data_IF_543588821861
#
_entry.id   IF_543588821861
#
_cell.length_a   1.000
_cell.length_b   1.000
_cell.length_c   1.000
_cell.angle_alpha   90.00
_cell.angle_beta   90.00
_cell.angle_gamma   90.00
#
_symmetry.space_group_name_H-M   'P 1'
#
loop_
_entity.id
_entity.type
_entity.pdbx_description
1 polymer ?
#
# COMPACT_ATOMS: atom_id res chain seq x y z
N UNK A 1 13.87 35.22 0.50
CA UNK A 1 12.93 35.31 1.47
C UNK A 1 12.42 33.95 1.41
N UNK A 2 12.01 33.57 2.62
CA UNK A 2 11.16 32.48 2.54
C UNK A 2 9.52 32.96 2.67
N UNK A 3 8.96 32.18 1.50
CA UNK A 3 7.87 32.44 1.40
C UNK A 3 6.99 31.89 2.38
N UNK A 4 6.45 32.60 3.46
CA UNK A 4 5.48 32.08 4.74
C UNK A 4 3.97 31.61 3.61
N UNK A 5 3.79 30.29 3.56
CA UNK A 5 2.64 29.31 3.08
C UNK A 5 1.58 30.34 4.02
N UNK A 6 0.23 30.71 3.47
CA UNK A 6 -0.54 31.16 4.09
C UNK A 6 -1.62 30.05 4.44
N UNK A 7 -2.93 29.75 5.06
CA UNK A 7 -3.54 28.38 5.44
C UNK A 7 -4.95 28.45 4.91
N UNK A 8 -4.66 29.48 4.21
CA UNK A 8 -5.76 29.18 2.12
C UNK A 8 -4.30 28.06 1.91
N UNK A 9 -3.17 28.87 1.57
CA UNK A 9 -2.39 28.28 0.56
C UNK A 9 -2.23 26.81 1.50
N UNK A 10 -2.08 26.21 2.30
CA UNK A 10 -1.68 25.25 2.89
C UNK A 10 -3.17 24.00 2.25
N UNK A 11 -4.39 25.07 2.83
CA UNK A 11 -6.17 24.10 2.37
C UNK A 11 -5.70 23.61 0.75
N UNK A 12 -5.04 24.90 0.26
CA UNK A 12 -5.22 24.62 -1.63
C UNK A 12 -4.08 23.35 -1.81
N UNK A 13 -2.98 23.41 -1.11
CA UNK A 13 -2.03 22.01 -1.05
C UNK A 13 -2.50 21.16 -0.52
N UNK A 14 -3.18 20.74 0.61
CA UNK A 14 -4.18 19.74 0.90
C UNK A 14 -5.32 19.36 0.06
N UNK A 15 -6.43 20.37 -0.76
CA UNK A 15 -6.62 19.66 -1.80
C UNK A 15 -6.28 19.36 -3.19
N UNK A 16 -5.20 19.76 -3.38
CA UNK A 16 -4.50 19.66 -4.60
C UNK A 16 -3.32 18.82 -4.47
N UNK A 17 -2.87 18.85 -3.48
CA UNK A 17 -1.34 18.13 -2.74
C UNK A 17 -1.89 16.51 -2.63
N UNK A 18 -1.34 15.24 -2.91
CA UNK A 18 -1.17 14.22 -2.93
C UNK A 18 -1.47 13.68 -0.84
N UNK A 19 -2.53 14.59 -0.62
CA UNK A 19 -3.00 14.18 0.50
C UNK A 19 -3.64 12.93 0.62
N UNK A 20 -2.28 12.00 1.27
CA UNK A 20 -2.95 10.40 1.03
C UNK A 20 -3.76 10.53 2.01
N UNK A 21 -5.22 9.30 1.18
CA UNK A 21 -6.19 9.36 2.43
C UNK A 21 -6.51 8.72 3.60
N UNK A 22 -6.83 9.34 4.78
CA UNK A 22 -6.54 9.03 6.17
C UNK A 22 -7.16 7.19 5.89
N UNK A 23 -8.44 7.18 5.37
CA UNK A 23 -8.66 5.89 5.08
C UNK A 23 -7.78 4.76 4.68
N UNK A 24 -7.35 5.13 3.40
CA UNK A 24 -6.13 3.98 2.97
C UNK A 24 -5.20 3.96 3.75
N UNK A 25 -4.67 4.55 4.45
CA UNK A 25 -3.40 4.72 5.15
C UNK A 25 -3.75 3.52 6.44
N UNK A 26 -4.84 3.18 7.02
CA UNK A 26 -5.47 2.70 7.95
C UNK A 26 -6.00 1.18 7.05
N UNK A 27 -5.93 0.98 5.51
CA UNK A 27 -5.68 -0.26 5.27
C UNK A 27 -4.13 -0.80 4.82
N UNK A 28 -3.77 0.38 4.64
CA UNK A 28 -2.46 -0.39 4.42
C UNK A 28 -1.55 -0.45 5.29
N UNK A 29 -1.46 -0.01 6.87
CA UNK A 29 -0.80 -0.43 7.87
C UNK A 29 -1.52 -1.75 8.68
N UNK A 30 -2.81 -1.86 8.12
CA UNK A 30 -4.03 -3.00 8.94
C UNK A 30 -3.00 -4.21 8.23
N UNK A 31 -3.20 -3.83 6.76
CA UNK A 31 -2.78 -5.23 6.38
C UNK A 31 -1.33 -5.75 6.30
N UNK A 32 -0.57 -4.76 6.69
CA UNK A 32 0.62 -5.28 6.45
C UNK A 32 1.28 -5.37 8.13
N UNK A 33 0.43 -5.58 8.79
CA UNK A 33 0.54 -6.26 10.12
C UNK A 33 -0.21 -7.79 10.16
N UNK A 34 -1.00 -7.56 9.49
CA UNK A 34 -1.88 -9.15 9.13
C UNK A 34 -1.06 -10.00 8.17
N UNK A 35 -0.60 -9.37 6.91
CA UNK A 35 0.60 -10.44 6.18
C UNK A 35 1.33 -10.66 7.33
N UNK A 36 2.31 -10.10 8.12
CA UNK A 36 3.54 -10.36 8.98
C UNK A 36 3.53 -10.93 9.78
N UNK A 37 2.04 -11.17 10.55
CA UNK A 37 1.67 -12.65 11.48
C UNK A 37 1.37 -13.63 10.54
N UNK A 38 0.78 -13.85 9.16
CA UNK A 38 0.68 -15.10 8.72
C UNK A 38 1.94 -16.18 9.02
N UNK A 39 3.11 -15.52 8.62
CA UNK A 39 4.37 -16.92 8.84
C UNK A 39 4.54 -16.97 10.21
N UNK A 40 4.20 -16.56 11.09
CA UNK A 40 4.78 -17.11 13.12
C UNK A 40 3.51 -18.70 13.13
N UNK A 41 2.89 -18.48 12.45
CA UNK A 41 2.24 -19.87 12.18
C UNK A 41 2.84 -20.92 11.60
N UNK A 42 2.66 -20.35 10.22
CA UNK A 42 3.80 -21.00 9.39
C UNK A 42 4.99 -22.13 10.19
N UNK A 43 5.74 -21.18 10.80
CA UNK A 43 7.04 -21.37 11.41
C UNK A 43 6.52 -22.30 12.85
N UNK A 44 5.63 -21.77 13.31
CA UNK A 44 5.48 -22.82 14.38
C UNK A 44 4.81 -24.31 14.40
N UNK A 45 3.97 -24.02 13.48
CA UNK A 45 3.41 -25.80 12.88
C UNK A 45 4.62 -26.51 12.32
N UNK A 46 4.95 -26.12 11.01
CA UNK A 46 5.98 -26.60 9.92
C UNK A 46 7.18 -26.61 10.77
N UNK A 47 7.59 -25.63 10.99
CA UNK A 47 9.60 -25.86 11.39
C UNK A 47 9.35 -26.05 12.49
N UNK A 48 8.67 -26.28 13.69
CA UNK A 48 8.43 -26.81 15.24
C UNK A 48 9.02 -25.44 16.22
N UNK A 49 9.03 -24.36 15.45
CA UNK A 49 9.99 -23.12 16.43
C UNK A 49 9.20 -22.56 17.93
N UNK A 50 9.13 -22.76 18.71
CA UNK A 50 8.64 -23.09 19.93
C UNK A 50 8.52 -21.15 20.20
N UNK A 51 7.02 -21.30 20.34
CA UNK A 51 6.67 -19.87 20.64
C UNK A 51 7.03 -18.73 21.76
N UNK A 52 6.41 -19.45 22.77
CA UNK A 52 7.19 -18.79 24.01
C UNK A 52 8.75 -18.59 23.95
N UNK A 53 9.43 -19.40 23.72
CA UNK A 53 11.15 -19.10 23.72
C UNK A 53 11.33 -18.12 22.93
N UNK A 54 10.75 -18.07 21.67
CA UNK A 54 11.20 -17.37 20.85
C UNK A 54 10.56 -15.86 20.54
N UNK A 55 9.65 -16.04 21.66
CA UNK A 55 8.81 -14.34 21.07
C UNK A 55 9.07 -13.45 20.83
N UNK A 56 10.49 -13.07 21.18
CA UNK A 56 11.08 -11.65 21.22
C UNK A 56 11.81 -11.69 19.90
N UNK A 57 11.87 -12.70 19.13
CA UNK A 57 12.64 -12.88 17.63
C UNK A 57 11.01 -12.98 16.81
N UNK A 58 10.24 -13.49 17.19
CA UNK A 58 9.15 -13.43 16.44
C UNK A 58 8.16 -12.22 16.37
N UNK A 59 8.03 -10.99 17.37
CA UNK A 59 8.19 -9.88 17.33
C UNK A 59 8.94 -8.78 16.73
N UNK A 60 10.10 -9.02 16.64
CA UNK A 60 11.09 -8.09 16.47
C UNK A 60 11.30 -8.59 14.49
N UNK A 61 10.99 -9.63 13.79
CA UNK A 61 10.84 -9.88 13.00
C UNK A 61 9.49 -9.62 12.12
N UNK A 62 8.65 -9.77 12.83
CA UNK A 62 7.06 -9.19 12.31
C UNK A 62 7.01 -8.06 12.63
N UNK A 63 7.52 -6.82 12.85
CA UNK A 63 7.24 -5.63 13.02
C UNK A 63 8.53 -4.92 12.10
N UNK A 64 9.70 -6.22 12.00
CA UNK A 64 10.44 -5.40 10.94
C UNK A 64 10.29 -5.68 9.74
N UNK A 65 9.81 -6.55 9.25
CA UNK A 65 8.50 -7.19 7.74
C UNK A 65 7.36 -6.42 7.50
N UNK A 66 6.20 -6.00 8.71
CA UNK A 66 5.41 -4.97 8.77
C UNK A 66 5.80 -3.64 8.82
N UNK A 67 7.13 -3.22 8.56
CA UNK A 67 7.75 -1.66 8.47
C UNK A 67 7.86 -1.96 6.87
N UNK A 68 8.72 -2.87 6.21
CA UNK A 68 9.02 -3.17 4.91
C UNK A 68 7.85 -3.01 3.94
N UNK A 69 6.94 -3.91 4.72
CA UNK A 69 5.28 -4.08 3.96
C UNK A 69 4.41 -2.97 3.45
N UNK A 70 4.73 -2.34 4.61
CA UNK A 70 3.77 -0.83 4.80
C UNK A 70 4.49 0.35 3.52
N UNK A 71 5.76 0.10 3.78
CA UNK A 71 7.10 1.19 2.66
C UNK A 71 6.85 0.39 1.26
N UNK A 72 6.29 -0.85 1.19
CA UNK A 72 6.32 -1.35 -0.30
C UNK A 72 4.90 -0.97 -1.25
N UNK A 73 3.81 -1.03 0.11
CA UNK A 73 2.47 -0.89 -0.46
C UNK A 73 2.58 0.85 -1.03
N UNK A 74 3.29 1.57 -0.02
CA UNK A 74 3.25 3.04 -0.44
C UNK A 74 3.84 3.57 -1.24
N UNK A 75 4.90 2.80 -2.23
CA UNK A 75 5.92 2.88 -2.85
C UNK A 75 4.87 2.51 -4.18
N UNK A 76 4.38 1.28 -4.16
CA UNK A 76 3.67 0.84 -5.36
C UNK A 76 1.85 1.76 -5.46
N UNK A 77 1.69 2.35 -4.62
CA UNK A 77 0.27 2.81 -5.05
C UNK A 77 0.25 4.18 -5.43
N UNK A 78 1.58 4.77 -5.48
CA UNK A 78 2.19 6.13 -6.40
C UNK A 78 1.60 5.71 -7.93
N UNK A 79 2.36 5.31 -8.17
CA UNK A 79 2.51 5.19 -9.70
C UNK A 79 1.13 4.31 -10.40
N UNK A 80 0.03 3.48 -9.51
CA UNK A 80 -0.65 2.59 -9.50
C UNK A 80 -1.93 3.99 -9.88
N UNK A 81 -1.88 5.26 -8.61
CA UNK A 81 -3.07 5.65 -8.85
C UNK A 81 -2.89 6.69 -9.83
N UNK A 82 -2.07 7.43 -10.55
CA UNK A 82 -1.92 8.05 -11.53
C UNK A 82 -2.46 7.31 -12.72
N UNK A 83 -1.52 6.26 -13.31
CA UNK A 83 -2.64 5.18 -14.14
C UNK A 83 -4.25 5.15 -14.31
N UNK A 84 -4.53 4.96 -13.19
CA UNK A 84 -6.10 4.78 -12.49
C UNK A 84 -6.77 5.99 -12.59
N UNK A 85 -6.15 6.82 -12.39
CA UNK A 85 -6.62 8.12 -12.43
C UNK A 85 -7.08 8.88 -13.83
N UNK A 86 -5.78 8.65 -14.68
CA UNK A 86 -5.74 8.98 -16.36
C UNK A 86 -6.89 8.00 -17.10
N UNK A 87 -6.99 6.72 -16.71
CA UNK A 87 -7.72 5.82 -17.44
C UNK A 87 -9.35 6.64 -16.40
N UNK A 88 -9.89 6.60 -15.53
CA UNK A 88 -11.47 6.78 -14.96
C UNK A 88 -11.72 8.25 -15.06
N UNK A 89 -10.80 8.84 -15.58
CA UNK A 89 -11.23 10.12 -15.60
C UNK A 89 -12.29 10.06 -17.21
N UNK A 90 -12.03 9.62 -17.75
CA UNK A 90 -13.04 9.74 -18.59
C UNK A 90 -14.14 8.79 -18.94
N UNK A 91 -14.20 8.49 -18.25
CA UNK A 91 -15.69 7.39 -17.35
C UNK A 91 -16.40 8.03 -16.71
N UNK A 92 -16.10 8.89 -15.57
CA UNK A 92 -16.19 9.64 -14.45
C UNK A 92 -16.38 11.01 -15.07
N UNK A 93 -16.24 11.30 -16.37
CA UNK A 93 -16.61 12.84 -16.64
C UNK A 93 -18.12 12.52 -17.42
N UNK A 94 -18.23 10.99 -18.01
CA UNK A 94 -19.48 10.88 -18.69
C UNK A 94 -20.47 10.72 -17.51
N UNK A 95 -20.43 10.33 -16.53
CA UNK A 95 -21.14 9.70 -15.43
C UNK A 95 -21.50 11.15 -14.85
N UNK A 96 -20.71 11.68 -14.30
CA UNK A 96 -20.76 13.09 -13.74
C UNK A 96 -21.19 14.18 -14.34
N UNK A 97 -21.21 13.97 -15.89
CA UNK A 97 -22.11 14.88 -17.18
C UNK A 97 -23.62 14.60 -17.05
N UNK A 98 -23.68 13.24 -17.08
CA UNK A 98 -25.30 12.12 -16.91
C UNK A 98 -26.18 13.00 -16.05
N UNK A 99 -25.17 12.88 -14.55
CA UNK A 99 -25.94 13.21 -13.56
C UNK A 99 -26.34 14.71 -13.26
N UNK A 100 -25.37 15.80 -13.69
CA UNK A 100 -25.45 17.16 -13.57
C UNK A 100 -25.24 18.00 -14.09
N UNK A 101 -25.22 17.03 -16.05
CA UNK A 101 -25.80 17.74 -17.33
C UNK A 101 -26.80 18.22 -17.39
N UNK A 102 -28.26 17.89 -16.65
CA UNK A 102 -29.48 18.26 -16.31
C UNK A 102 -29.90 19.43 -15.28
N UNK A 103 -28.53 19.85 -14.65
CA UNK A 103 -28.96 20.85 -13.19
C UNK A 103 -27.95 22.30 -14.18
N UNK A 104 -28.62 23.22 -14.72
CA UNK A 104 -28.40 24.56 -15.15
C UNK A 104 -27.64 25.17 -13.83
N UNK A 105 -27.64 24.75 -12.63
CA UNK A 105 -27.48 25.68 -11.45
C UNK A 105 -25.76 25.14 -11.16
N UNK A 106 -25.22 24.39 -11.64
CA UNK A 106 -23.70 24.04 -11.26
C UNK A 106 -22.43 24.83 -12.13
N UNK A 107 -22.19 25.64 -11.28
CA UNK A 107 -20.71 26.19 -12.44
C UNK A 107 -19.74 25.01 -12.87
N UNK A 108 -19.15 25.44 -13.79
CA UNK A 108 -18.53 24.36 -14.61
C UNK A 108 -17.13 24.08 -13.90
N UNK A 109 -16.63 24.94 -12.70
CA UNK A 109 -16.01 24.70 -11.98
C UNK A 109 -16.04 23.58 -11.33
N UNK A 110 -17.18 23.72 -10.46
CA UNK A 110 -18.03 22.68 -9.23
C UNK A 110 -18.13 21.25 -10.21
N UNK A 111 -18.26 21.25 -11.46
CA UNK A 111 -18.50 20.23 -12.21
C UNK A 111 -17.02 19.70 -12.34
N UNK A 112 -16.06 20.39 -12.83
CA UNK A 112 -14.40 19.61 -12.63
C UNK A 112 -14.06 19.53 -11.74
N UNK A 113 -14.54 20.28 -10.17
CA UNK A 113 -13.98 19.84 -9.02
C UNK A 113 -14.43 18.55 -8.55
N UNK A 114 -15.91 18.33 -8.77
CA UNK A 114 -16.75 17.03 -8.70
C UNK A 114 -16.09 15.52 -9.52
N UNK A 115 -15.58 15.94 -10.54
CA UNK A 115 -14.54 15.03 -11.57
C UNK A 115 -13.48 14.39 -10.85
N UNK A 116 -13.02 15.90 -10.56
CA UNK A 116 -11.59 15.36 -10.05
C UNK A 116 -11.72 14.74 -8.32
N UNK A 117 -12.28 14.75 -7.57
CA UNK A 117 -12.73 14.40 -6.66
C UNK A 117 -13.14 13.08 -6.27
N UNK A 118 -13.86 13.04 -7.28
CA UNK A 118 -14.88 11.40 -7.59
C UNK A 118 -13.20 9.92 -8.08
N UNK A 119 -12.66 11.27 -9.33
CA UNK A 119 -11.85 10.21 -9.83
C UNK A 119 -10.40 10.09 -8.79
N UNK A 120 -9.87 11.15 -7.77
CA UNK A 120 -8.89 10.82 -6.71
C UNK A 120 -9.32 9.77 -5.99
N UNK A 121 -10.43 9.61 -5.23
CA UNK A 121 -11.18 8.73 -4.45
C UNK A 121 -11.32 7.37 -5.09
N UNK A 122 -11.84 7.40 -6.39
CA UNK A 122 -11.97 6.17 -6.67
C UNK A 122 -10.08 5.17 -7.09
N UNK A 123 -9.86 6.45 -7.81
CA UNK A 123 -7.84 5.97 -8.01
C UNK A 123 -7.53 5.59 -7.03
N UNK A 124 -7.63 6.36 -5.68
CA UNK A 124 -6.72 5.97 -3.83
C UNK A 124 -7.39 4.57 -3.62
N UNK A 125 -8.71 4.46 -4.01
CA UNK A 125 -9.29 2.86 -3.47
C UNK A 125 -8.62 1.68 -4.08
N UNK A 126 -9.15 1.81 -5.69
CA UNK A 126 -8.47 1.09 -6.77
C UNK A 126 -6.60 0.81 -6.56
N UNK A 127 -6.22 1.96 -6.45
CA UNK A 127 -4.48 1.57 -6.17
C UNK A 127 -3.90 0.70 -4.79
N UNK A 128 -4.92 1.32 -3.80
CA UNK A 128 -4.67 0.61 -2.26
C UNK A 128 -4.66 -0.63 -2.42
N UNK A 129 -6.18 -1.27 -3.30
CA UNK A 129 -6.07 -2.69 -2.74
C UNK A 129 -5.11 -3.05 -3.81
N UNK A 130 -5.20 -2.81 -5.31
CA UNK A 130 -3.77 -3.67 -5.99
C UNK A 130 -2.36 -3.51 -5.86
N UNK A 131 -2.43 -2.61 -4.86
CA UNK A 131 -1.08 -2.37 -4.46
C UNK A 131 -0.83 -3.61 -3.08
N UNK A 132 -1.41 -3.84 -1.95
CA UNK A 132 -1.61 -4.58 -1.31
C UNK A 132 -1.78 -6.18 -1.40
N UNK A 133 -2.72 -6.37 -2.56
CA UNK A 133 -2.62 -7.49 -3.24
C UNK A 133 -1.35 -8.02 -4.28
N UNK A 134 -1.04 -7.33 -4.92
CA UNK A 134 0.46 -7.66 -4.98
C UNK A 134 1.42 -7.97 -5.10
N UNK A 135 1.89 -6.75 -3.73
CA UNK A 135 2.72 -7.13 -2.84
C UNK A 135 2.72 -8.15 -2.30
N UNK A 136 1.32 -8.79 -1.63
CA UNK A 136 0.62 -9.68 -0.77
C UNK A 136 1.67 -11.10 -1.29
N UNK A 137 1.13 -11.37 -2.84
CA UNK A 137 1.05 -12.59 -3.46
C UNK A 137 2.96 -12.26 -3.52
N UNK A 138 3.55 -11.33 -3.81
CA UNK A 138 5.17 -11.60 -4.07
C UNK A 138 5.72 -11.87 -2.41
N UNK A 139 5.61 -11.18 -1.65
CA UNK A 139 5.65 -11.27 -0.01
C UNK A 139 5.67 -13.49 0.26
N UNK A 140 4.27 -13.46 0.13
CA UNK A 140 4.10 -15.24 0.27
C UNK A 140 4.94 -15.89 -0.60
N UNK A 141 4.86 -15.31 -1.66
CA UNK A 141 5.62 -16.54 -2.50
C UNK A 141 7.21 -16.60 -2.26
N UNK A 142 7.77 -15.53 -2.20
CA UNK A 142 9.12 -15.59 -1.98
C UNK A 142 9.52 -16.39 -0.41
N UNK A 143 8.87 -15.69 0.20
CA UNK A 143 8.76 -16.39 1.76
C UNK A 143 8.73 -17.66 2.15
N UNK A 144 7.69 -18.28 0.63
CA UNK A 144 7.35 -19.79 0.51
C UNK A 144 8.61 -20.40 0.01
N UNK A 145 9.33 -19.98 -0.72
CA UNK A 145 10.54 -20.37 -1.76
C UNK A 145 11.73 -20.13 -0.95
N UNK A 146 12.06 -19.43 0.00
CA UNK A 146 13.16 -19.10 0.56
C UNK A 146 12.91 -19.97 2.04
N UNK A 147 11.94 -20.11 2.43
CA UNK A 147 11.63 -20.93 3.39
C UNK A 147 11.77 -22.32 3.58
N UNK A 148 11.51 -23.02 1.82
CA UNK A 148 12.00 -24.23 1.74
C UNK A 148 13.00 -24.23 1.75
N UNK A 149 14.20 -23.69 1.04
CA UNK A 149 15.45 -23.64 0.45
C UNK A 149 16.45 -23.73 1.85
N UNK A 150 15.84 -23.08 2.99
CA UNK A 150 16.71 -22.89 4.10
C UNK A 150 15.78 -23.72 5.32
N UNK A 151 15.11 -24.73 4.92
CA UNK A 151 14.82 -25.61 5.66
C UNK A 151 15.78 -26.34 6.61
N UNK A 152 16.96 -26.74 6.08
CA UNK A 152 18.09 -27.34 6.37
C UNK A 152 19.21 -26.42 7.21
N UNK A 153 18.67 -25.30 7.71
CA UNK A 153 19.66 -24.71 8.62
C UNK A 153 18.52 -24.23 10.03
N UNK A 154 18.84 -23.86 10.64
CA UNK A 154 17.92 -23.81 12.27
C UNK A 154 16.91 -23.13 11.46
N UNK A 155 16.16 -23.33 12.83
CA UNK A 155 14.82 -22.95 12.39
C UNK A 155 14.55 -21.44 12.62
N UNK A 156 15.81 -20.84 13.48
CA UNK A 156 15.40 -19.25 13.82
C UNK A 156 16.09 -18.62 12.88
N UNK A 157 17.47 -19.35 12.15
CA UNK A 157 18.00 -18.42 11.01
C UNK A 157 16.86 -18.74 9.74
N UNK A 158 15.77 -19.92 9.83
CA UNK A 158 15.30 -19.82 9.00
C UNK A 158 13.63 -18.85 8.79
N UNK A 159 13.47 -18.53 9.66
CA UNK A 159 12.63 -17.55 9.78
C UNK A 159 13.11 -16.19 9.90
N UNK A 160 14.16 -15.51 10.35
CA UNK A 160 14.56 -14.49 10.17
C UNK A 160 15.24 -13.98 9.11
N UNK A 161 15.28 -15.12 8.20
CA UNK A 161 15.98 -14.45 6.60
C UNK A 161 15.13 -14.70 5.89
N UNK A 162 14.17 -15.62 5.85
CA UNK A 162 12.75 -15.77 4.83
C UNK A 162 12.03 -14.55 5.33
N UNK A 163 11.69 -14.39 6.48
CA UNK A 163 10.52 -12.61 6.62
C UNK A 163 11.46 -11.77 6.14
N UNK A 164 12.87 -11.27 6.01
CA UNK A 164 13.66 -10.26 5.72
C UNK A 164 13.49 -10.09 4.50
N UNK A 165 14.51 -11.39 3.51
CA UNK A 165 14.19 -11.36 1.82
C UNK A 165 12.69 -11.03 1.46
N UNK A 166 11.66 -12.12 2.07
CA UNK A 166 10.34 -11.53 1.25
C UNK A 166 9.67 -10.55 1.77
N UNK A 167 9.80 -9.55 2.70
CA UNK A 167 9.98 -7.67 3.01
C UNK A 167 10.30 -7.27 2.05
N UNK A 168 11.70 -7.13 2.10
CA UNK A 168 12.77 -6.99 1.30
C UNK A 168 12.91 -6.65 0.02
N UNK A 169 12.82 -7.97 -0.71
CA UNK A 169 12.42 -8.26 -1.99
C UNK A 169 10.84 -7.41 -2.47
N UNK A 170 9.99 -7.67 -1.79
CA UNK A 170 9.15 -6.96 -1.88
C UNK A 170 9.19 -5.15 -1.96
N UNK A 171 10.04 -4.90 -1.40
CA UNK A 171 10.18 -3.34 -0.94
C UNK A 171 10.95 -2.73 -2.08
N UNK A 172 12.45 -4.05 -2.76
CA UNK A 172 12.87 -3.49 -3.57
C UNK A 172 12.37 -2.99 -5.07
N UNK A 173 11.31 -4.56 -5.24
CA UNK A 173 10.80 -4.72 -6.51
C UNK A 173 9.89 -3.61 -6.51
N UNK A 174 8.66 -3.06 -5.56
CA UNK A 174 8.14 -1.54 -5.48
C UNK A 174 8.51 -0.39 -5.91
N UNK A 175 9.79 -0.31 -5.10
CA UNK A 175 10.09 1.48 -5.57
C UNK A 175 10.90 0.78 -6.99
N UNK A 176 11.84 0.20 -7.34
CA UNK A 176 12.23 -0.43 -8.81
C UNK A 176 11.03 0.17 -9.88
N UNK A 177 9.57 -0.01 -9.60
CA UNK A 177 8.62 0.48 -10.40
C UNK A 177 8.32 1.68 -10.09
N UNK A 178 8.72 1.99 -9.36
CA UNK A 178 8.73 3.81 -9.24
C UNK A 178 9.42 4.90 -10.29
N UNK A 179 10.49 4.37 -10.62
CA UNK A 179 11.44 4.72 -11.40
C UNK A 179 11.56 4.92 -12.95
N UNK A 180 10.19 3.98 -13.78
CA UNK A 180 10.44 4.03 -14.87
C UNK A 180 8.59 4.69 -15.12
#
# INVERSE_FOLDING_TARGET
MPVKITKEDELLLEKYGRAVSKRSNHLIYGNAVLISLIPIWLFWRVHSLTLVSNAVLYTIVSVASALLMSYAYNSSKTPLMERIASRRTDAITKEVNSVYGKDKKLSRKDRDDAIRERTTEVADYESTTFAIFYNNCLFLLVLLVTSLVLSQFSPQLNYFVSMLLAGGSAAFLSSGKSSI
#
